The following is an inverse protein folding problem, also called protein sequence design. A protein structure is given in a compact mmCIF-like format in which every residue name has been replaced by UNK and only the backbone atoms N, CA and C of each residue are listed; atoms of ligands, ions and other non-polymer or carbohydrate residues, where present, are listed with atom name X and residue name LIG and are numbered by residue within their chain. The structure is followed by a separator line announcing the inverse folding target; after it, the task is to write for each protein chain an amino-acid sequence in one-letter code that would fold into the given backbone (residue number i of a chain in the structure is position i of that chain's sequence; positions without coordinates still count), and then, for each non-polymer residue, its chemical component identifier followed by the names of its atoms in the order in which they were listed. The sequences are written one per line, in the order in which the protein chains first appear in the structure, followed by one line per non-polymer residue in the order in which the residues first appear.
data_IF_418515836326
#
_entry.id   IF_418515836326
#
_cell.length_a   1.000
_cell.length_b   1.000
_cell.length_c   1.000
_cell.angle_alpha   90.00
_cell.angle_beta   90.00
_cell.angle_gamma   90.00
#
_symmetry.space_group_name_H-M   'P 1'
#
loop_
_entity.id
_entity.type
_entity.pdbx_description
1 polymer ?
#
# COMPACT_ATOMS: atom_id res chain seq x y z
N UNK A 1 22.24 -3.35 5.51
CA UNK A 1 21.20 -2.63 5.65
C UNK A 1 19.82 -3.26 4.70
N UNK A 2 19.03 -3.72 5.49
CA UNK A 2 17.97 -4.04 4.97
C UNK A 2 17.27 -3.69 3.60
N UNK A 3 17.07 -4.22 2.22
CA UNK A 3 16.55 -4.15 1.41
C UNK A 3 14.97 -3.64 2.16
N UNK A 4 14.57 -2.00 1.65
CA UNK A 4 13.13 -1.95 1.72
C UNK A 4 12.67 -2.66 0.77
N UNK A 5 11.88 -4.02 1.85
CA UNK A 5 11.19 -5.18 1.20
C UNK A 5 9.81 -4.13 1.55
N UNK A 6 8.98 -4.91 0.46
CA UNK A 6 7.83 -4.19 0.45
C UNK A 6 6.62 -5.20 1.72
N UNK A 7 6.54 -6.00 2.11
CA UNK A 7 6.25 -5.95 3.73
C UNK A 7 6.42 -4.92 4.48
N UNK A 8 7.89 -4.42 4.28
CA UNK A 8 8.54 -3.44 5.78
C UNK A 8 7.81 -2.14 5.47
N UNK A 9 7.60 -1.91 4.01
CA UNK A 9 6.94 -0.59 3.38
C UNK A 9 5.50 -0.81 4.44
N UNK A 10 4.72 -1.53 3.59
CA UNK A 10 3.19 -2.08 4.26
C UNK A 10 3.36 -1.70 5.29
N UNK A 11 4.24 -2.26 6.66
CA UNK A 11 3.78 -2.42 7.82
C UNK A 11 4.48 -0.53 8.28
N UNK A 12 5.13 0.20 7.57
CA UNK A 12 5.41 1.57 7.91
C UNK A 12 3.98 2.33 7.41
N UNK A 13 3.23 2.05 6.61
CA UNK A 13 2.28 2.18 5.61
C UNK A 13 1.21 2.37 6.62
N UNK A 14 1.00 1.24 7.60
CA UNK A 14 -0.38 0.64 8.42
C UNK A 14 0.14 1.73 9.85
N UNK A 15 1.43 1.61 10.29
CA UNK A 15 2.22 2.55 11.33
C UNK A 15 1.27 4.07 11.02
N UNK A 16 2.09 4.60 10.10
CA UNK A 16 1.40 5.70 9.42
C UNK A 16 0.10 6.04 9.81
N UNK A 17 -0.42 5.29 9.62
CA UNK A 17 -2.19 5.45 9.58
C UNK A 17 -2.91 5.11 10.98
N UNK A 18 -2.18 4.14 11.84
CA UNK A 18 -2.15 3.78 13.10
C UNK A 18 -2.32 4.91 14.12
N UNK A 19 -1.13 5.71 14.04
CA UNK A 19 -0.37 6.53 15.22
C UNK A 19 -1.23 7.88 14.80
N UNK A 20 -1.86 8.32 13.88
CA UNK A 20 -3.16 9.28 13.56
C UNK A 20 -4.57 8.94 14.04
N UNK A 21 -4.61 9.42 15.20
CA UNK A 21 -5.98 9.43 16.11
C UNK A 21 -7.04 8.41 16.08
N UNK A 22 -7.27 7.39 16.05
CA UNK A 22 -8.62 6.33 16.38
C UNK A 22 -9.40 6.79 14.96
N UNK A 23 -9.41 7.46 14.01
CA UNK A 23 -10.90 8.03 13.03
C UNK A 23 -10.73 7.72 12.03
N UNK A 24 -10.40 6.52 11.94
CA UNK A 24 -10.19 6.30 9.88
C UNK A 24 -9.92 4.45 9.68
N UNK A 25 -11.07 3.84 10.33
CA UNK A 25 -11.84 2.39 10.25
C UNK A 25 -11.72 2.08 8.63
N UNK A 26 -12.04 2.73 7.89
CA UNK A 26 -12.41 2.84 6.53
C UNK A 26 -10.80 2.62 5.92
N UNK A 27 -10.53 3.54 5.72
CA UNK A 27 -8.66 3.73 5.30
C UNK A 27 -8.04 2.92 5.83
N UNK A 28 -7.77 2.32 7.06
CA UNK A 28 -6.96 1.10 7.49
C UNK A 28 -7.62 -0.56 6.84
N UNK A 29 -9.03 -0.26 6.76
CA UNK A 29 -9.69 -1.26 5.64
C UNK A 29 -9.12 -1.61 4.71
N UNK A 30 -9.28 -0.69 3.71
CA UNK A 30 -8.66 -0.41 2.27
C UNK A 30 -7.17 -0.95 2.17
N UNK A 31 -6.80 -0.34 3.23
CA UNK A 31 -4.96 -0.32 3.12
C UNK A 31 -4.36 -1.86 3.77
N UNK A 32 -5.79 -2.74 4.50
CA UNK A 32 -5.74 -4.27 4.93
C UNK A 32 -5.89 -4.52 3.74
N UNK A 33 -7.17 -4.60 2.71
CA UNK A 33 -7.37 -5.21 1.55
C UNK A 33 -6.12 -4.72 0.52
N UNK A 34 -5.67 -3.59 0.42
CA UNK A 34 -4.56 -3.82 -0.59
C UNK A 34 -2.92 -4.47 -0.15
N UNK A 35 -2.70 -4.60 0.94
CA UNK A 35 -2.20 -6.07 1.39
C UNK A 35 -2.57 -6.81 1.28
N UNK A 36 -3.37 -7.35 1.37
CA UNK A 36 -4.08 -8.74 1.28
C UNK A 36 -3.76 -8.86 -0.42
N UNK A 37 -4.23 -8.16 -0.84
CA UNK A 37 -4.47 -8.48 -2.39
C UNK A 37 -3.12 -8.49 -3.31
N UNK A 38 -1.55 -7.57 -2.50
CA UNK A 38 -0.09 -7.62 -2.55
C UNK A 38 0.79 -9.41 -2.67
N UNK A 39 0.36 -9.66 -1.29
CA UNK A 39 0.54 -10.68 -1.16
C UNK A 39 -0.33 -11.89 -1.88
N UNK A 40 -1.31 -11.61 -2.40
CA UNK A 40 -1.56 -12.87 -3.06
C UNK A 40 -1.13 -12.69 -4.47
N UNK A 41 -0.87 -11.44 -5.07
CA UNK A 41 -0.36 -11.12 -6.44
C UNK A 41 1.22 -11.67 -6.49
N UNK A 42 1.93 -11.47 -5.36
CA UNK A 42 3.39 -12.32 -4.90
C UNK A 42 2.97 -13.72 -4.48
N UNK A 43 2.65 -14.40 -4.08
CA UNK A 43 2.57 -15.85 -3.54
C UNK A 43 1.61 -16.58 -4.97
N UNK A 44 0.72 -16.25 -5.63
CA UNK A 44 0.23 -17.09 -6.18
C UNK A 44 0.64 -17.23 -7.89
N UNK A 45 1.63 -16.13 -8.19
CA UNK A 45 2.08 -15.87 -10.16
C UNK A 45 0.77 -15.93 -11.02
N UNK A 46 -0.20 -15.68 -10.12
CA UNK A 46 -1.68 -15.59 -10.35
C UNK A 46 -1.63 -14.43 -11.29
N UNK A 47 -2.56 -13.84 -12.46
CA UNK A 47 -3.01 -12.98 -12.97
C UNK A 47 -3.88 -12.26 -12.07
N UNK A 48 -3.36 -11.15 -11.18
CA UNK A 48 -4.33 -10.66 -10.36
C UNK A 48 -4.37 -9.13 -11.20
N UNK A 49 -5.12 -8.68 -11.86
CA UNK A 49 -5.16 -7.95 -12.97
C UNK A 49 -4.13 -6.54 -12.41
N UNK A 50 -2.90 -6.15 -12.74
CA UNK A 50 -2.31 -5.37 -12.09
C UNK A 50 -3.04 -4.07 -12.67
N UNK A 51 -3.91 -4.02 -13.45
CA UNK A 51 -4.91 -2.30 -13.43
C UNK A 51 -5.78 -2.13 -12.01
N UNK A 52 -6.35 -3.55 -11.35
CA UNK A 52 -6.87 -3.64 -10.12
C UNK A 52 -6.26 -2.91 -9.43
N UNK A 53 -4.77 -3.76 -9.04
CA UNK A 53 -3.88 -2.88 -8.02
C UNK A 53 -3.60 -1.37 -8.15
N UNK A 54 -3.33 -1.33 -9.18
CA UNK A 54 -2.60 0.62 -9.98
C UNK A 54 -4.19 1.41 -9.48
N UNK A 55 -5.48 0.97 -9.52
CA UNK A 55 -6.41 1.51 -9.49
C UNK A 55 -6.87 1.71 -7.50
N UNK A 56 -6.70 0.89 -6.97
CA UNK A 56 -6.72 0.66 -5.58
C UNK A 56 -5.24 1.76 -5.11
N UNK A 57 -4.27 1.50 -5.25
CA UNK A 57 -2.81 2.23 -5.55
C UNK A 57 -3.62 3.77 -4.91
N UNK A 58 -4.18 4.22 -6.57
CA UNK A 58 -4.45 5.32 -7.02
C UNK A 58 -5.25 6.26 -5.82
N UNK A 59 -6.41 5.31 -5.58
CA UNK A 59 -7.84 5.70 -4.34
C UNK A 59 -7.15 6.07 -3.43
N UNK A 60 -6.06 5.16 -2.77
CA UNK A 60 -5.37 5.50 -1.56
C UNK A 60 -4.52 6.86 -1.45
N UNK A 61 -3.82 6.97 -2.94
CA UNK A 61 -2.64 8.40 -2.89
C UNK A 61 -3.89 9.28 -2.83
N UNK A 62 -5.10 9.16 -3.59
CA UNK A 62 -6.05 10.17 -3.44
C UNK A 62 -6.43 10.81 -2.13
N UNK A 63 -6.64 9.43 -1.43
CA UNK A 63 -7.18 9.88 0.10
C UNK A 63 -5.93 9.99 1.20
N UNK A 64 -4.53 9.82 0.77
CA UNK A 64 -3.42 10.18 1.47
C UNK A 64 -3.07 11.59 1.19
N UNK A 65 -2.93 12.05 0.23
CA UNK A 65 -2.98 13.74 -0.01
C UNK A 65 -3.30 14.20 0.31
N UNK A 66 -4.90 14.04 1.15
CA UNK A 66 -5.74 14.97 1.70
C UNK A 66 -5.32 15.12 3.02
N UNK A 67 -5.12 13.97 4.03
CA UNK A 67 -5.01 13.56 5.18
C UNK A 67 -3.64 12.60 6.07
N UNK A 68 -3.05 12.37 5.34
CA UNK A 68 -1.83 11.91 5.62
C UNK A 68 -0.52 11.50 4.68
N UNK A 69 0.27 12.97 4.42
CA UNK A 69 1.34 12.95 3.88
C UNK A 69 2.14 12.46 3.65
N UNK A 70 2.78 11.34 5.13
CA UNK A 70 3.39 10.95 5.09
C UNK A 70 3.31 9.52 4.72
N UNK A 71 1.68 9.20 4.52
CA UNK A 71 1.06 7.42 4.18
C UNK A 71 1.35 7.82 2.83
N UNK A 72 1.08 8.77 2.29
CA UNK A 72 1.24 8.97 1.28
C UNK A 72 2.57 8.54 0.14
N UNK A 73 3.58 9.33 0.91
CA UNK A 73 5.29 8.77 0.16
C UNK A 73 5.38 7.42 0.62
N UNK A 74 5.25 7.00 1.70
CA UNK A 74 5.28 5.10 2.20
C UNK A 74 4.80 4.69 0.66
N UNK A 75 3.47 4.93 0.39
CA UNK A 75 2.26 4.46 -0.89
C UNK A 75 3.51 4.49 -2.40
N UNK A 76 3.92 5.64 -2.63
CA UNK A 76 5.03 5.96 -3.37
C UNK A 76 5.89 4.92 -3.69
N UNK A 77 6.77 4.61 -2.87
CA UNK A 77 7.69 4.15 -2.43
C UNK A 77 7.55 2.21 -2.78
N UNK A 78 5.96 1.96 -1.87
CA UNK A 78 5.61 0.51 -2.81
C UNK A 78 5.39 0.64 -4.13
N UNK A 79 4.32 1.63 -4.61
CA UNK A 79 4.71 1.78 -6.03
C UNK A 79 5.84 1.34 -6.89
N UNK A 80 6.71 2.25 -6.74
CA UNK A 80 8.29 1.90 -6.99
C UNK A 80 8.55 1.09 -6.99
N UNK A 81 8.60 0.06 -5.65
CA UNK A 81 8.51 -1.29 -5.89
C UNK A 81 8.58 -2.54 -6.42
N UNK A 82 6.83 -1.92 -6.39
CA UNK A 82 5.96 -2.88 -7.40
C UNK A 82 6.13 -3.01 -9.08
N UNK A 83 6.48 -1.51 -9.61
CA UNK A 83 6.72 -1.15 -10.73
C UNK A 83 8.30 -2.13 -11.05
N UNK A 84 9.31 -2.21 -9.92
CA UNK A 84 10.44 -2.47 -10.33
C UNK A 84 10.38 -4.00 -10.35
N UNK A 85 9.57 -4.79 -9.74
CA UNK A 85 9.04 -6.34 -9.38
C UNK A 85 8.46 -6.50 -10.86
N UNK A 86 7.99 -5.38 -11.60
CA UNK A 86 6.94 -5.86 -12.78
C UNK A 86 5.47 -6.38 -12.52
N UNK A 87 5.09 -5.91 -11.35
CA UNK A 87 3.74 -5.98 -10.30
C UNK A 87 2.91 -5.19 -10.91
#
# INVERSE_FOLDING_TARGET
MPKSSLPGLLTKLHDALGDTEITNTDLQAKVSEFERSLKQQLENEAQVNSTSLQDQINQLEAEFAAEHPTAERILREIMDVLSRIGV
#
